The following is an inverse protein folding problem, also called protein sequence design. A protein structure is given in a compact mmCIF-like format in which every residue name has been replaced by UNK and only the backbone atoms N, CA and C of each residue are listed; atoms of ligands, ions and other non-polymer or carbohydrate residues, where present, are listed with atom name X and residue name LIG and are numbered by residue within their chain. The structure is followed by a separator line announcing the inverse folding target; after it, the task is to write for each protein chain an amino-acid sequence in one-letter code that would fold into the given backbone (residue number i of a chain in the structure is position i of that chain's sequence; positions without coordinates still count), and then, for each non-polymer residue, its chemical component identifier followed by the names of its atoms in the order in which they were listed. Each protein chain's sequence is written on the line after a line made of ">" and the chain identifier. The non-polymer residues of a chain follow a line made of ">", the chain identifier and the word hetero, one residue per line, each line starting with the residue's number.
data_IF_121590173757
#
_entry.id   IF_121590173757
#
_cell.length_a   1.000
_cell.length_b   1.000
_cell.length_c   1.000
_cell.angle_alpha   90.00
_cell.angle_beta   90.00
_cell.angle_gamma   90.00
#
_symmetry.space_group_name_H-M   'P 1'
#
loop_
_entity.id
_entity.type
_entity.pdbx_description
1 polymer ?
#
# COMPACT_ATOMS: atom_id res chain seq x y z
N UNK A 1 -0.90 8.69 -23.50
CA UNK A 1 -0.66 8.75 -22.01
C UNK A 1 0.94 9.07 -21.54
N UNK A 2 1.41 10.06 -21.22
CA UNK A 2 2.39 10.22 -21.09
C UNK A 2 3.60 9.31 -20.81
N UNK A 3 4.46 8.98 -21.20
CA UNK A 3 5.49 7.59 -20.92
C UNK A 3 5.98 8.09 -19.24
N UNK A 4 6.41 9.17 -18.68
CA UNK A 4 6.48 9.33 -17.75
C UNK A 4 5.63 8.71 -16.19
N UNK A 5 4.50 8.37 -16.61
CA UNK A 5 3.21 7.82 -16.00
C UNK A 5 3.40 6.60 -15.93
N UNK A 6 3.61 5.66 -17.10
CA UNK A 6 3.76 4.61 -17.11
C UNK A 6 5.46 4.25 -16.53
N UNK A 7 6.32 4.80 -16.67
CA UNK A 7 7.54 4.58 -15.81
C UNK A 7 7.10 4.95 -14.39
N UNK A 8 6.07 5.69 -13.54
CA UNK A 8 5.99 5.84 -12.18
C UNK A 8 5.64 4.70 -11.74
N UNK A 9 4.37 3.79 -12.39
CA UNK A 9 3.64 3.03 -12.28
C UNK A 9 3.71 1.64 -12.09
N UNK A 10 4.60 1.61 -13.67
CA UNK A 10 4.85 0.59 -13.64
C UNK A 10 6.93 -0.08 -13.15
N UNK A 11 7.30 0.69 -12.12
CA UNK A 11 8.42 0.73 -11.70
C UNK A 11 8.02 0.76 -9.94
N UNK A 12 7.10 0.58 -9.63
CA UNK A 12 6.73 0.35 -8.39
C UNK A 12 7.01 1.66 -7.65
N UNK A 13 7.75 2.89 -8.42
CA UNK A 13 7.46 4.25 -7.48
C UNK A 13 6.46 5.00 -6.76
N UNK A 14 5.49 5.11 -7.87
CA UNK A 14 3.98 5.58 -7.10
C UNK A 14 3.52 4.94 -5.69
N UNK A 15 3.70 3.71 -5.56
CA UNK A 15 3.73 2.98 -3.99
C UNK A 15 4.45 3.03 -3.55
N UNK A 16 6.31 2.95 -3.71
CA UNK A 16 6.67 3.92 -2.85
C UNK A 16 6.55 5.24 -2.29
N UNK A 17 5.78 5.71 -3.11
CA UNK A 17 5.94 7.45 -2.75
C UNK A 17 4.45 7.12 -2.12
N UNK A 18 3.55 6.40 -2.11
CA UNK A 18 2.13 6.02 -1.80
C UNK A 18 2.36 5.60 -0.07
N UNK A 19 3.70 4.23 0.22
CA UNK A 19 4.02 3.80 1.41
C UNK A 19 4.51 5.20 2.10
N UNK A 20 5.77 5.88 1.57
CA UNK A 20 6.58 7.09 2.38
C UNK A 20 5.17 7.98 2.91
N UNK A 21 4.51 8.56 2.22
CA UNK A 21 3.47 9.33 2.38
C UNK A 21 2.22 9.23 3.63
N UNK A 22 1.45 7.62 2.97
CA UNK A 22 0.87 6.87 4.59
C UNK A 22 2.10 6.97 5.72
N UNK A 23 3.15 6.49 5.71
CA UNK A 23 3.97 6.58 6.87
C UNK A 23 3.81 8.09 7.24
N UNK A 24 4.09 9.04 6.35
CA UNK A 24 4.24 10.53 7.18
C UNK A 24 2.73 11.11 7.84
N UNK A 25 1.96 10.89 6.99
CA UNK A 25 0.36 11.17 7.16
C UNK A 25 0.06 10.39 8.55
N UNK A 26 0.39 9.01 9.00
CA UNK A 26 0.21 8.26 9.82
C UNK A 26 1.16 8.60 11.41
N UNK A 27 2.49 9.02 11.14
CA UNK A 27 2.79 9.61 11.60
C UNK A 27 2.44 10.67 12.86
N UNK A 28 2.19 11.85 11.62
CA UNK A 28 1.18 13.19 12.19
C UNK A 28 0.37 12.81 13.02
N UNK A 29 -0.69 12.01 12.14
CA UNK A 29 -1.86 11.19 13.02
C UNK A 29 -1.67 11.14 14.46
N UNK A 30 -0.44 10.39 15.08
CA UNK A 30 -0.35 10.15 16.28
C UNK A 30 0.58 10.91 17.33
N UNK A 31 0.89 12.14 16.45
CA UNK A 31 1.71 13.15 16.88
C UNK A 31 3.26 12.74 17.22
N UNK A 32 3.75 11.83 16.42
CA UNK A 32 5.52 11.56 16.38
C UNK A 32 6.11 12.51 15.13
N UNK A 33 6.92 12.59 15.28
CA UNK A 33 8.26 13.03 14.32
C UNK A 33 7.83 12.55 13.38
N UNK A 34 8.04 13.20 11.96
CA UNK A 34 8.54 12.01 10.77
C UNK A 34 9.64 12.29 10.33
N UNK A 35 9.97 10.69 11.01
CA UNK A 35 11.41 10.31 10.86
C UNK A 35 11.74 9.92 9.15
N UNK A 36 13.11 10.37 8.68
CA UNK A 36 12.97 10.26 7.52
C UNK A 36 13.81 8.46 7.29
N UNK A 37 13.98 7.80 8.59
CA UNK A 37 14.46 6.88 7.95
C UNK A 37 12.99 5.51 8.03
N UNK A 38 12.08 6.20 8.84
CA UNK A 38 10.54 5.96 8.87
C UNK A 38 10.30 5.51 7.06
N UNK A 39 10.29 6.54 6.76
CA UNK A 39 9.29 6.60 5.49
C UNK A 39 10.68 5.77 4.77
N UNK A 40 12.07 6.24 4.64
CA UNK A 40 13.12 5.35 4.02
C UNK A 40 12.73 3.65 4.05
N UNK A 41 12.19 3.06 4.80
CA UNK A 41 12.03 1.47 5.16
C UNK A 41 10.58 1.55 4.56
N UNK A 42 9.68 2.33 4.57
CA UNK A 42 8.42 1.75 4.10
C UNK A 42 8.32 2.19 2.43
N UNK A 43 9.28 2.44 1.92
CA UNK A 43 9.00 2.80 0.79
C UNK A 43 9.91 1.78 -0.03
N UNK A 44 11.16 1.76 0.79
CA UNK A 44 11.95 0.60 -0.07
C UNK A 44 11.06 -0.99 0.35
N UNK A 45 10.79 -0.95 1.51
CA UNK A 45 9.69 -2.47 1.25
C UNK A 45 8.84 -2.04 0.49
N UNK A 46 7.84 -1.44 0.11
CA UNK A 46 7.49 -1.42 -0.96
C UNK A 46 7.75 -1.61 -2.37
N UNK A 47 8.66 -1.28 -2.92
CA UNK A 47 9.97 -1.36 -3.91
C UNK A 47 10.37 -2.90 -4.09
N UNK A 48 10.44 -3.16 -2.67
CA UNK A 48 10.85 -4.91 -2.87
C UNK A 48 10.12 -5.58 -3.04
N UNK A 49 9.57 -5.60 -2.40
CA UNK A 49 7.96 -6.27 -2.69
C UNK A 49 7.07 -6.35 -4.07
N UNK A 50 7.17 -5.35 -4.37
CA UNK A 50 6.43 -4.86 -5.59
C UNK A 50 7.45 -5.17 -6.75
N UNK A 51 8.08 -4.46 -6.86
CA UNK A 51 8.87 -5.75 -7.69
C UNK A 51 9.75 -6.82 -8.07
N UNK A 52 9.66 -7.57 -7.00
CA UNK A 52 10.11 -9.08 -6.65
C UNK A 52 8.51 -9.71 -7.36
N UNK A 53 7.58 -9.03 -6.60
CA UNK A 53 5.91 -9.98 -6.86
C UNK A 53 6.28 -9.78 -8.58
N UNK A 54 6.17 -8.70 -8.99
CA UNK A 54 5.81 -8.22 -10.42
C UNK A 54 6.98 -9.04 -11.56
N UNK A 55 8.62 -9.27 -10.96
CA UNK A 55 9.32 -10.13 -11.58
C UNK A 55 9.02 -11.68 -11.81
N UNK A 56 8.34 -12.15 -10.86
CA UNK A 56 8.38 -13.41 -10.48
C UNK A 56 7.04 -13.85 -11.38
N UNK A 57 6.04 -12.86 -11.11
CA UNK A 57 4.65 -13.30 -12.02
C UNK A 57 4.23 -13.16 -13.05
N UNK A 58 5.37 -12.73 -13.99
CA UNK A 58 5.59 -11.98 -15.47
C UNK A 58 4.82 -13.20 -16.47
N UNK A 59 4.68 -14.37 -16.00
CA UNK A 59 3.70 -15.48 -17.01
C UNK A 59 2.52 -15.19 -16.86
N UNK A 60 2.44 -15.29 -15.48
CA UNK A 60 0.81 -14.82 -15.07
C UNK A 60 -0.05 -13.56 -15.55
N UNK A 61 0.85 -12.80 -15.49
CA UNK A 61 -0.09 -11.47 -15.79
C UNK A 61 0.41 -10.81 -17.00
N UNK A 62 1.18 -11.74 -18.04
CA UNK A 62 1.00 -11.70 -19.15
C UNK A 62 -0.42 -11.40 -19.79
N UNK A 63 -1.71 -12.49 -19.24
CA UNK A 63 -3.08 -12.19 -19.56
C UNK A 63 -3.98 -10.95 -19.09
N UNK A 64 -3.48 -10.39 -17.97
CA UNK A 64 -4.34 -9.71 -17.00
C UNK A 64 -3.71 -7.95 -16.78
N UNK A 65 -2.71 -7.98 -16.79
CA UNK A 65 -1.50 -6.97 -17.07
C UNK A 65 -0.78 -6.25 -18.13
N UNK A 66 -0.98 -7.03 -19.48
CA UNK A 66 -0.03 -7.16 -20.88
C UNK A 66 0.78 -5.71 -20.82
N UNK A 67 0.66 -4.26 -20.35
CA UNK A 67 0.99 -3.51 -20.36
C UNK A 67 2.48 -3.32 -19.65
N UNK A 68 1.80 -3.37 -18.25
CA UNK A 68 2.73 -3.78 -17.17
C UNK A 68 3.90 -4.73 -17.91
N UNK A 69 3.10 -6.03 -18.49
CA UNK A 69 4.37 -6.74 -18.48
C UNK A 69 5.39 -7.03 -19.35
N UNK A 70 4.95 -6.03 -20.73
CA UNK A 70 5.78 -5.42 -21.86
C UNK A 70 6.82 -4.70 -21.41
N UNK A 71 6.68 -3.77 -20.01
CA UNK A 71 7.19 -2.68 -19.79
C UNK A 71 8.65 -3.97 -18.62
N UNK A 72 7.43 -4.62 -18.05
CA UNK A 72 8.57 -5.29 -17.05
C UNK A 72 9.73 -6.04 -18.00
N UNK A 73 9.50 -7.02 -18.75
CA UNK A 73 10.08 -7.55 -19.71
C UNK A 73 11.38 -6.48 -20.60
N UNK A 74 10.86 -5.20 -21.36
CA UNK A 74 11.89 -4.49 -21.52
C UNK A 74 12.92 -3.89 -20.13
N UNK A 75 12.65 -3.50 -19.34
CA UNK A 75 13.19 -2.88 -18.06
C UNK A 75 13.85 -3.73 -17.34
N UNK A 76 13.58 -5.19 -17.51
CA UNK A 76 13.81 -5.89 -16.26
C UNK A 76 15.60 -5.84 -15.57
N UNK A 77 16.37 -5.52 -16.01
CA UNK A 77 17.68 -5.54 -15.22
C UNK A 77 17.44 -3.93 -14.59
N UNK A 78 17.01 -3.34 -15.08
CA UNK A 78 16.79 -1.88 -13.76
C UNK A 78 15.61 -1.78 -12.90
N UNK A 79 15.15 -2.80 -13.19
CA UNK A 79 14.39 -3.35 -12.25
C UNK A 79 14.57 -4.23 -11.11
N UNK A 80 15.99 -4.70 -11.39
CA UNK A 80 16.16 -5.88 -10.18
C UNK A 80 17.41 -4.80 -10.05
N UNK A 81 18.18 -3.79 -10.76
CA UNK A 81 18.98 -3.00 -10.02
C UNK A 81 18.16 -2.12 -8.90
N UNK A 82 17.11 -1.67 -9.04
CA UNK A 82 16.47 -0.83 -8.50
C UNK A 82 15.92 -1.68 -6.99
N UNK A 83 15.57 -2.82 -7.45
CA UNK A 83 15.47 -4.12 -6.07
C UNK A 83 16.42 -4.03 -5.32
N UNK A 84 17.90 -4.31 -5.85
CA UNK A 84 19.05 -4.37 -4.91
C UNK A 84 19.61 -3.26 -4.51
N UNK A 85 19.24 -2.45 -4.93
CA UNK A 85 19.58 -0.25 -4.49
C UNK A 85 18.29 -0.22 -3.16
N UNK A 86 17.36 -1.00 -3.57
CA UNK A 86 16.01 -0.46 -2.29
C UNK A 86 16.21 -1.75 -0.70
N UNK A 87 16.60 -2.72 -1.28
CA UNK A 87 17.15 -4.09 -0.28
C UNK A 87 18.77 -3.05 0.52
N UNK A 88 19.81 -2.68 -0.27
CA UNK A 88 20.72 -2.11 0.13
C UNK A 88 20.13 -0.82 1.33
N UNK A 89 19.37 -0.16 0.70
CA UNK A 89 19.39 0.84 1.57
C UNK A 89 18.28 0.67 2.69
N UNK A 90 17.18 -0.18 2.25
CA UNK A 90 16.65 -0.64 3.55
C UNK A 90 17.32 -1.01 4.45
N UNK A 91 18.51 -2.25 4.31
CA UNK A 91 19.64 -2.82 4.66
C UNK A 91 20.61 -1.73 5.64
N UNK A 92 20.55 -0.55 5.07
CA UNK A 92 21.64 0.29 6.22
C UNK A 92 20.75 1.05 6.98
N UNK A 93 19.32 1.13 6.35
CA UNK A 93 18.59 2.25 7.36
C UNK A 93 18.31 1.38 8.69
N UNK A 94 17.90 0.02 8.40
CA UNK A 94 17.95 -0.95 9.19
C UNK A 94 18.43 -1.27 10.26
N UNK A 95 19.93 -0.97 10.08
CA UNK A 95 21.12 -1.06 10.92
C UNK A 95 21.07 -0.41 11.92
N UNK A 96 19.98 0.86 11.92
CA UNK A 96 20.40 2.07 13.21
C UNK A 96 19.49 2.28 14.02
N UNK A 97 17.79 1.33 13.49
CA UNK A 97 16.30 1.69 14.10
C UNK A 97 16.19 0.81 15.31
N UNK A 98 17.60 0.21 15.76
CA UNK A 98 16.46 -1.18 17.30
C UNK A 98 16.24 -2.43 16.66
N UNK A 99 16.29 -3.24 17.84
CA UNK A 99 15.49 -4.41 17.59
C UNK A 99 14.21 -4.76 17.59
N UNK A 100 13.49 -3.25 18.16
CA UNK A 100 11.69 -3.60 18.18
C UNK A 100 11.04 -3.05 16.39
N UNK A 101 12.21 -2.22 15.63
CA UNK A 101 11.88 -2.44 14.24
C UNK A 101 12.26 -2.99 13.46
N UNK A 102 13.43 -3.83 13.83
CA UNK A 102 14.22 -4.94 13.11
C UNK A 102 12.92 -6.36 12.89
N UNK A 103 12.43 -6.66 14.09
CA UNK A 103 11.22 -7.54 14.84
C UNK A 103 9.94 -7.70 13.71
N UNK A 104 9.60 -5.75 13.54
CA UNK A 104 8.39 -5.58 12.92
C UNK A 104 8.79 -6.03 11.67
N UNK A 105 9.54 -5.88 10.82
CA UNK A 105 10.52 -5.64 9.61
C UNK A 105 10.53 -7.36 9.38
N UNK A 106 11.12 -8.20 10.29
CA UNK A 106 10.83 -9.45 9.68
C UNK A 106 9.73 -9.87 9.49
N UNK A 107 8.69 -9.61 10.75
CA UNK A 107 7.71 -10.34 10.97
C UNK A 107 6.86 -10.09 9.42
N UNK A 108 6.54 -8.73 8.79
CA UNK A 108 5.99 -8.12 7.55
C UNK A 108 7.29 -9.02 6.43
N UNK A 109 8.02 -9.04 6.39
CA UNK A 109 9.10 -9.86 5.69
C UNK A 109 8.75 -10.98 5.48
N UNK A 110 8.70 -11.96 6.76
CA UNK A 110 7.45 -13.01 6.92
C UNK A 110 6.42 -13.38 5.87
N UNK A 111 5.33 -12.45 6.44
CA UNK A 111 4.07 -12.55 5.85
C UNK A 111 4.33 -12.07 4.43
N UNK A 112 5.12 -11.71 3.56
CA UNK A 112 5.86 -11.17 2.11
C UNK A 112 6.14 -12.64 1.91
N UNK A 113 7.03 -13.18 2.11
CA UNK A 113 7.75 -15.09 2.12
C UNK A 113 6.91 -15.91 1.76
N UNK A 114 5.16 -15.63 2.63
CA UNK A 114 4.27 -16.37 2.84
C UNK A 114 3.00 -16.39 1.94
N UNK A 115 3.16 -14.66 1.41
CA UNK A 115 2.56 -14.29 0.34
C UNK A 115 1.96 -15.21 -1.10
N UNK A 116 2.62 -16.02 -1.57
CA UNK A 116 1.87 -17.69 -2.27
C UNK A 116 1.37 -17.83 -1.83
N UNK A 117 1.17 -18.59 -0.25
CA UNK A 117 0.31 -19.31 -0.07
C UNK A 117 -0.81 -18.60 0.70
N UNK A 118 -0.63 -17.19 1.03
CA UNK A 118 -1.83 -16.61 1.91
C UNK A 118 -2.58 -16.41 0.85
N UNK A 119 -2.12 -15.59 -0.60
CA UNK A 119 -2.81 -15.57 -1.59
C UNK A 119 -3.50 -16.90 -2.51
N UNK A 120 -3.28 -17.93 -2.44
CA UNK A 120 -4.54 -19.11 -2.29
C UNK A 120 -5.30 -19.33 -1.48
N UNK A 121 -5.72 -18.78 -0.22
CA UNK A 121 -6.84 -18.77 0.69
C UNK A 121 -7.66 -17.68 0.31
N UNK A 122 -8.97 -18.13 -0.32
CA UNK A 122 -10.26 -17.48 -0.17
C UNK A 122 -10.28 -16.10 0.57
N UNK A 123 -10.64 -15.03 0.32
CA UNK A 123 -10.77 -13.96 1.24
C UNK A 123 -9.44 -13.65 1.98
N UNK A 124 -8.54 -13.89 2.33
CA UNK A 124 -7.32 -13.72 2.78
C UNK A 124 -6.55 -12.49 2.70
N UNK A 125 -6.83 -12.50 1.10
CA UNK A 125 -5.42 -11.83 0.12
C UNK A 125 -5.95 -10.36 0.42
N UNK A 126 -7.07 -9.61 0.45
CA UNK A 126 -7.02 -8.01 1.03
C UNK A 126 -6.80 -7.71 2.41
N UNK A 127 -7.39 -8.57 3.56
CA UNK A 127 -7.04 -8.28 4.92
C UNK A 127 -5.63 -8.73 5.64
N UNK A 128 -4.77 -9.70 4.88
CA UNK A 128 -3.55 -9.77 5.00
C UNK A 128 -2.80 -8.59 3.98
N UNK A 129 -3.34 -8.10 2.98
CA UNK A 129 -2.14 -6.98 1.95
C UNK A 129 -2.38 -5.38 3.14
N UNK A 130 -3.82 -5.63 3.67
CA UNK A 130 -4.36 -3.97 4.29
C UNK A 130 -3.00 -4.28 5.61
N UNK A 131 -3.07 -5.46 6.83
CA UNK A 131 -2.31 -5.50 7.78
C UNK A 131 -1.14 -5.20 7.12
N UNK A 132 -0.66 -5.60 6.69
CA UNK A 132 1.04 -5.62 6.41
C UNK A 132 1.49 -4.44 5.97
N UNK A 133 0.49 -3.54 5.05
CA UNK A 133 0.61 -2.15 4.54
C UNK A 133 0.66 -1.15 6.21
N UNK A 134 -0.75 -1.64 6.79
CA UNK A 134 -0.90 -0.49 8.14
C UNK A 134 0.07 -0.87 9.58
N UNK A 135 0.88 -2.40 9.32
CA UNK A 135 1.78 -2.34 10.37
C UNK A 135 3.17 -1.85 9.69
N UNK A 136 3.28 -1.34 8.22
CA UNK A 136 4.75 -0.58 8.47
C UNK A 136 4.42 0.35 8.38
N UNK A 137 3.01 0.62 8.02
CA UNK A 137 2.85 2.45 7.90
C UNK A 137 2.83 2.73 9.24
N UNK A 138 2.25 2.23 10.29
CA UNK A 138 1.44 3.23 11.49
C UNK A 138 2.86 2.16 12.59
N UNK A 139 3.49 1.26 12.30
CA UNK A 139 4.34 0.45 13.39
C UNK A 139 5.55 1.03 13.28
N UNK A 140 6.17 1.55 11.74
CA UNK A 140 7.24 2.18 11.93
C UNK A 140 7.13 3.81 13.11
N UNK A 141 6.68 5.02 12.76
CA UNK A 141 6.95 5.78 13.53
C UNK A 141 6.77 5.78 14.94
N UNK A 142 5.48 4.45 14.96
CA UNK A 142 4.88 4.41 16.29
C UNK A 142 6.26 3.50 17.48
N UNK A 143 7.22 2.79 16.84
CA UNK A 143 8.17 2.16 17.40
C UNK A 143 9.54 3.33 17.24
N UNK A 144 9.51 3.85 16.49
CA UNK A 144 10.66 5.26 16.29
C UNK A 144 10.36 6.25 17.61
N UNK A 145 9.08 6.66 17.89
CA UNK A 145 8.33 8.02 18.49
C UNK A 145 8.67 7.57 20.30
N UNK A 146 9.08 8.52 21.46
CA UNK A 146 8.74 8.07 22.67
C UNK A 146 7.59 7.56 23.02
N UNK A 147 6.32 8.57 22.49
CA UNK A 147 5.02 8.63 23.17
C UNK A 147 4.11 8.65 21.76
N UNK A 148 4.31 7.54 21.11
CA UNK A 148 2.92 7.81 20.17
C UNK A 148 1.39 7.85 20.29
N UNK A 149 0.74 8.48 20.11
CA UNK A 149 -0.78 8.58 20.17
C UNK A 149 -1.81 7.63 19.25
N UNK A 150 -3.01 7.15 20.12
CA UNK A 150 -3.83 6.83 19.19
C UNK A 150 -3.34 5.96 17.80
N UNK A 151 -2.24 4.77 18.11
CA UNK A 151 -1.82 4.51 17.27
C UNK A 151 -2.43 3.09 16.82
N UNK A 152 -3.64 2.47 17.61
CA UNK A 152 -4.29 1.50 17.50
C UNK A 152 -5.95 2.09 16.45
N UNK A 153 -6.17 3.31 16.32
CA UNK A 153 -7.07 4.47 15.72
C UNK A 153 -6.63 4.74 14.48
N UNK A 154 -5.63 4.95 14.38
CA UNK A 154 -4.79 5.35 12.83
C UNK A 154 -4.42 4.19 12.45
N UNK A 155 -4.39 2.97 12.87
CA UNK A 155 -4.15 1.59 12.45
C UNK A 155 -5.26 1.19 11.87
N UNK A 156 -6.25 1.30 12.32
CA UNK A 156 -8.04 0.97 12.05
C UNK A 156 -8.50 1.73 10.84
N UNK A 157 -7.98 2.89 10.99
CA UNK A 157 -8.70 3.98 9.40
C UNK A 157 -7.14 3.54 8.48
N UNK A 158 -6.04 3.59 8.35
CA UNK A 158 -5.23 3.29 7.83
C UNK A 158 -5.31 1.79 7.19
N UNK A 159 -5.43 0.98 7.83
CA UNK A 159 -6.23 -0.81 7.65
C UNK A 159 -7.21 -0.34 6.91
N UNK A 160 -8.63 -0.05 6.99
CA UNK A 160 -9.55 -0.18 6.41
C UNK A 160 -9.89 0.34 5.03
N UNK A 161 -8.60 1.46 5.08
CA UNK A 161 -8.62 2.40 3.06
C UNK A 161 -7.63 1.29 2.56
N UNK A 162 -6.41 0.85 3.21
CA UNK A 162 -5.90 -0.09 2.45
C UNK A 162 -6.84 -1.56 2.21
N UNK A 163 -7.60 -1.71 2.71
CA UNK A 163 -8.32 -3.06 2.78
C UNK A 163 -9.62 -2.26 1.53
N UNK A 164 -10.08 -1.32 1.45
CA UNK A 164 -10.95 -0.77 0.88
C UNK A 164 -10.10 -1.21 -0.71
N UNK A 165 -8.74 -0.44 -1.04
CA UNK A 165 -8.07 0.05 -2.36
C UNK A 165 -7.97 -1.90 -2.33
N UNK A 166 -7.47 -3.10 -1.55
CA UNK A 166 -7.22 -4.01 -1.55
C UNK A 166 -8.41 -4.66 -2.29
N UNK A 167 -9.67 -5.11 -1.64
CA UNK A 167 -10.54 -5.64 -2.08
C UNK A 167 -11.03 -5.25 -3.69
N UNK A 168 -11.01 -3.90 -3.94
CA UNK A 168 -11.49 -3.35 -5.41
C UNK A 168 -10.27 -3.61 -6.43
N UNK A 169 -8.80 -3.87 -6.13
CA UNK A 169 -8.24 -4.28 -7.05
C UNK A 169 -8.09 -5.58 -7.11
N UNK A 170 -8.74 -6.45 -6.55
CA UNK A 170 -9.23 -7.91 -6.90
C UNK A 170 -10.05 -7.85 -7.76
N UNK A 171 -10.84 -7.05 -8.17
CA UNK A 171 -12.05 -7.33 -9.21
C UNK A 171 -11.62 -7.36 -10.59
N UNK A 172 -10.28 -6.56 -10.78
CA UNK A 172 -9.85 -6.59 -12.10
C UNK A 172 -8.98 -8.54 -12.30
N UNK A 173 -8.29 -8.50 -11.45
CA UNK A 173 -7.62 -10.12 -11.23
C UNK A 173 -8.66 -10.98 -11.13
N UNK A 174 -9.97 -10.91 -11.08
CA UNK A 174 -10.64 -12.37 -10.97
C UNK A 174 -10.52 -12.81 -9.49
N UNK A 175 -9.65 -12.38 -8.42
CA UNK A 175 -9.21 -12.82 -7.39
C UNK A 175 -9.39 -12.76 -6.04
N UNK A 176 -9.41 -13.80 -5.77
CA UNK A 176 -9.81 -13.79 -3.59
C UNK A 176 -11.31 -13.85 -4.13
N UNK A 177 -12.31 -12.59 -2.76
CA UNK A 177 -13.05 -12.56 -3.07
C UNK A 177 -13.90 -12.18 -4.39
N UNK A 178 -13.52 -11.19 -5.53
CA UNK A 178 -13.92 -11.19 -6.54
C UNK A 178 -14.35 -12.43 -7.84
N UNK A 179 -13.22 -13.71 -7.30
CA UNK A 179 -13.37 -15.03 -8.05
C UNK A 179 -14.80 -15.51 -7.86
N UNK A 180 -15.36 -15.06 -6.28
CA UNK A 180 -16.46 -15.54 -5.89
C UNK A 180 -17.77 -14.43 -5.99
N UNK A 181 -17.52 -13.71 -5.88
CA UNK A 181 -18.70 -12.57 -5.78
C UNK A 181 -18.88 -11.93 -7.23
N UNK A 182 -19.60 -11.38 -7.55
CA UNK A 182 -19.68 -10.36 -8.87
C UNK A 182 -18.98 -9.07 -8.28
N UNK A 183 -18.43 -8.85 -9.76
CA UNK A 183 -17.64 -7.19 -9.31
C UNK A 183 -18.66 -6.23 -8.88
N UNK A 184 -19.81 -5.67 -9.11
CA UNK A 184 -20.22 -5.10 -8.20
C UNK A 184 -20.71 -4.93 -6.80
N UNK A 185 -20.59 -6.67 -6.14
CA UNK A 185 -20.78 -6.72 -4.84
C UNK A 185 -19.31 -6.58 -4.02
N UNK A 186 -18.35 -7.20 -4.96
CA UNK A 186 -17.03 -6.69 -4.47
C UNK A 186 -16.62 -5.33 -4.19
N UNK A 187 -17.25 -4.37 -5.19
CA UNK A 187 -17.16 -2.69 -5.17
C UNK A 187 -17.82 -2.48 -4.56
N UNK A 188 -19.22 -2.57 -3.81
CA UNK A 188 -19.93 -2.55 -2.56
C UNK A 188 -19.19 -2.96 -1.23
N UNK A 189 -18.35 -4.16 -1.06
CA UNK A 189 -18.08 -3.87 -0.25
C UNK A 189 -16.75 -3.12 0.13
N UNK A 190 -15.71 -2.79 -1.14
CA UNK A 190 -14.96 -2.19 -0.96
C UNK A 190 -15.23 -0.67 -0.58
N UNK A 191 -16.45 -0.13 -1.29
CA UNK A 191 -16.93 1.18 -0.65
C UNK A 191 -17.74 1.31 0.73
N UNK A 192 -18.06 -0.12 1.36
CA UNK A 192 -18.34 0.41 2.67
C UNK A 192 -17.15 0.03 3.25
N UNK A 193 -16.51 -0.27 3.14
CA UNK A 193 -14.89 -0.41 3.76
C UNK A 193 -14.33 1.29 4.18
N UNK A 194 -13.88 1.77 2.45
CA UNK A 194 -13.78 2.82 2.41
C UNK A 194 -14.95 3.97 3.53
N UNK A 195 -15.64 3.92 3.34
CA UNK A 195 -16.98 4.55 3.93
C UNK A 195 -16.95 4.14 6.03
N UNK A 196 -16.78 2.87 6.33
CA UNK A 196 -16.52 2.81 7.21
C UNK A 196 -15.46 3.29 7.94
N UNK A 197 -13.67 3.23 7.21
CA UNK A 197 -12.60 3.85 7.41
C UNK A 197 -13.00 5.55 7.85
N UNK A 198 -13.59 6.45 6.84
CA UNK A 198 -13.74 7.25 6.70
C UNK A 198 -14.99 8.04 8.00
N UNK A 199 -15.68 6.94 8.48
CA UNK A 199 -16.25 7.49 9.89
C UNK A 199 -15.47 7.41 11.08
N UNK A 200 -14.89 6.07 11.15
CA UNK A 200 -14.14 5.83 11.98
C UNK A 200 -13.06 6.90 12.15
N UNK A 201 -12.40 7.45 10.93
CA UNK A 201 -11.58 8.68 10.88
C UNK A 201 -12.22 10.03 11.65
N UNK A 202 -13.59 10.23 10.95
CA UNK A 202 -14.52 11.28 11.41
C UNK A 202 -14.78 11.15 13.18
N UNK A 203 -14.83 10.04 13.48
CA UNK A 203 -15.21 10.24 14.99
C UNK A 203 -13.56 10.10 15.80
N UNK A 204 -12.63 9.85 15.53
CA UNK A 204 -11.09 10.13 15.79
C UNK A 204 -10.91 11.15 16.66
N UNK A 205 -10.08 11.59 17.44
CA UNK A 205 -8.91 12.65 17.55
C UNK A 205 -8.72 13.63 16.58
N UNK A 206 -8.36 12.73 15.78
CA UNK A 206 -7.71 13.86 14.09
C UNK A 206 -8.83 13.41 13.15
N UNK A 207 -9.55 14.07 12.80
CA UNK A 207 -10.58 13.94 11.66
C UNK A 207 -10.29 14.21 10.52
N UNK A 208 -9.29 15.53 10.47
CA UNK A 208 -8.21 15.55 9.10
C UNK A 208 -8.04 14.21 8.39
N UNK A 209 -7.80 13.32 8.93
CA UNK A 209 -7.43 11.66 8.86
C UNK A 209 -8.30 11.50 7.58
N UNK A 210 -9.74 11.52 7.89
CA UNK A 210 -10.79 11.28 6.95
C UNK A 210 -10.71 11.27 5.53
N UNK A 211 -10.11 12.64 5.45
CA UNK A 211 -9.58 12.82 3.43
C UNK A 211 -8.85 11.55 2.82
N UNK A 212 -8.03 10.51 3.27
CA UNK A 212 -7.25 9.56 3.37
C UNK A 212 -8.33 8.68 3.17
N UNK A 213 -9.57 8.28 3.49
CA UNK A 213 -10.37 7.09 3.06
C UNK A 213 -11.34 7.76 2.20
N UNK A 214 -11.73 8.93 2.09
CA UNK A 214 -12.27 9.71 1.41
C UNK A 214 -12.24 10.10 -0.26
N UNK A 215 -10.75 10.19 -0.33
CA UNK A 215 -10.47 10.23 -1.45
C UNK A 215 -10.68 8.81 -2.14
N UNK A 216 -10.39 7.52 -1.47
CA UNK A 216 -9.68 5.89 -1.68
C UNK A 216 -11.50 6.07 -2.13
N UNK A 217 -12.58 6.13 -1.15
CA UNK A 217 -13.83 6.28 -1.91
C UNK A 217 -14.44 6.56 -3.14
N UNK A 218 -13.82 8.13 -3.56
CA UNK A 218 -13.78 9.08 -4.05
C UNK A 218 -13.35 8.38 -5.73
N UNK A 219 -12.05 8.13 -5.89
CA UNK A 219 -11.51 6.72 -6.98
C UNK A 219 -12.76 5.56 -7.25
N UNK A 220 -13.29 5.19 -6.30
CA UNK A 220 -14.46 3.78 -6.23
C UNK A 220 -15.76 4.59 -7.26
N UNK A 221 -16.28 5.54 -6.95
CA UNK A 221 -17.14 5.88 -7.61
C UNK A 221 -16.89 5.71 -9.33
N UNK A 222 -16.01 6.04 -10.18
CA UNK A 222 -15.76 6.21 -11.48
C UNK A 222 -15.10 4.48 -12.13
N UNK A 223 -15.06 3.51 -10.63
CA UNK A 223 -14.35 2.58 -10.80
C UNK A 223 -14.22 1.44 -12.14
N UNK A 224 -13.26 1.52 -12.97
CA UNK A 224 -13.04 0.64 -14.41
C UNK A 224 -11.45 -0.30 -13.88
N UNK A 225 -12.41 -1.41 -14.25
CA UNK A 225 -11.53 -2.94 -14.16
C UNK A 225 -10.00 -2.80 -14.85
N UNK A 226 -9.64 -1.89 -15.63
CA UNK A 226 -8.56 -1.61 -16.22
C UNK A 226 -7.17 -1.61 -15.51
N UNK A 227 -6.49 -1.80 -16.40
CA UNK A 227 -4.65 -2.16 -15.25
C UNK A 227 -4.66 -0.77 -15.16
N UNK A 228 -4.59 0.27 -15.87
CA UNK A 228 -4.04 2.06 -15.88
C UNK A 228 -5.24 2.39 -14.66
N UNK A 229 -6.55 2.04 -14.89
CA UNK A 229 -7.14 2.77 -13.83
C UNK A 229 -6.76 2.10 -11.89
N UNK A 230 -6.64 0.89 -12.15
CA UNK A 230 -6.18 0.60 -10.55
C UNK A 230 -4.74 1.08 -10.57
N UNK A 231 -3.86 1.41 -11.12
CA UNK A 231 -2.52 1.68 -11.03
C UNK A 231 -2.66 3.04 -10.66
N UNK A 232 -2.87 3.65 -11.87
CA UNK A 232 -3.01 5.57 -11.27
C UNK A 232 -4.23 5.77 -10.75
N UNK A 233 -5.18 5.13 -10.73
CA UNK A 233 -6.25 6.45 -9.75
C UNK A 233 -6.37 5.61 -8.67
N UNK A 234 -6.60 4.07 -8.62
CA UNK A 234 -6.85 3.87 -6.99
C UNK A 234 -5.69 3.82 -6.45
N UNK A 235 -4.47 3.12 -6.98
CA UNK A 235 -3.20 3.56 -6.17
C UNK A 235 -2.54 4.69 -5.97
N UNK A 236 -3.09 6.01 -6.86
CA UNK A 236 -2.99 7.02 -6.46
C UNK A 236 -3.37 7.74 -5.32
N UNK A 237 -4.60 7.26 -5.18
CA UNK A 237 -5.72 7.85 -4.39
C UNK A 237 -5.61 7.50 -3.06
N UNK A 238 -4.77 6.86 -2.76
CA UNK A 238 -3.64 6.61 -1.68
C UNK A 238 -2.84 7.51 -0.92
N UNK A 239 -1.59 7.54 -2.30
CA UNK A 239 -1.15 8.77 -2.17
C UNK A 239 -1.46 10.33 -2.50
N UNK A 240 -2.65 10.36 -2.80
CA UNK A 240 -3.24 11.70 -2.97
C UNK A 240 -3.89 12.14 -1.19
N UNK A 241 -4.60 10.84 -1.21
CA UNK A 241 -5.57 10.84 0.23
C UNK A 241 -4.32 11.04 1.42
N UNK A 242 -2.99 10.36 1.16
CA UNK A 242 -1.90 10.26 2.33
C UNK A 242 -1.35 11.92 2.34
N UNK A 243 -1.12 12.39 1.39
CA UNK A 243 -0.63 13.80 1.04
C UNK A 243 -1.51 14.77 1.52
N UNK A 244 -2.77 14.67 1.65
CA UNK A 244 -3.64 15.80 1.90
C UNK A 244 -3.61 15.69 3.31
N UNK A 245 -3.78 14.71 3.99
CA UNK A 245 -4.07 14.42 5.56
C UNK A 245 -2.69 14.43 6.02
N UNK A 246 -1.47 14.56 5.30
CA UNK A 246 -0.48 15.28 5.83
C UNK A 246 -0.16 16.76 6.01
N UNK A 247 -0.70 17.48 5.05
CA UNK A 247 -1.12 19.14 5.05
C UNK A 247 -2.06 19.51 5.61
N UNK A 248 -3.04 18.27 6.43
CA UNK A 248 -4.24 18.98 7.38
C UNK A 248 -3.96 18.69 8.26
N UNK A 249 -3.10 17.95 9.08
CA UNK A 249 -2.54 17.65 10.45
C UNK A 249 -1.26 18.26 10.50
#
# INVERSE_FOLDING_TARGET
>A
MIAWIEIAVFSSMWLAAAAAALTAAAARAMDCPVDPRALGLAASGALIVYNVDRLRDVARDRQTAPARTLFIEHHRTALIALTGASALAATAIAWNVGPAVAGLLTAVAGLGLLHRRLKAIPYAKAPYVAAAWSAVAVGLPALLAERPKHVIWVAAVLFGTILSNAIASGVRDREAIAARLSSTRTLALARAAAVAATLAALAGPEPALAVLPATAFVALIPFRAEERYRLFLLDGSLLAGALLAFGLL
#
